data_IF_823584073713
#
_entry.id   IF_823584073713
#
_cell.length_a   1.000
_cell.length_b   1.000
_cell.length_c   1.000
_cell.angle_alpha   90.00
_cell.angle_beta   90.00
_cell.angle_gamma   90.00
#
_symmetry.space_group_name_H-M   'P 1'
#
loop_
_entity.id
_entity.type
_entity.pdbx_description
1 polymer ?
#
# COMPACT_ATOMS: atom_id res chain seq x y z
N UNK A 1 -54.95 63.15 -0.95
CA UNK A 1 -55.09 62.43 0.19
C UNK A 1 -54.60 61.13 0.26
N UNK A 2 -53.44 60.98 0.98
CA UNK A 2 -53.41 60.59 2.94
C UNK A 2 -53.25 59.37 2.67
N UNK A 3 -52.61 58.85 3.68
CA UNK A 3 -51.50 59.23 4.76
C UNK A 3 -50.85 58.09 5.25
N UNK A 4 -49.39 58.06 5.34
CA UNK A 4 -48.92 57.54 6.33
C UNK A 4 -49.08 56.56 6.97
N UNK A 5 -47.21 55.76 7.42
CA UNK A 5 -47.38 55.14 8.47
C UNK A 5 -45.91 53.84 7.51
N UNK A 6 -44.73 53.38 7.78
CA UNK A 6 -43.90 53.42 9.06
C UNK A 6 -43.42 52.22 9.24
N UNK A 7 -42.19 51.82 9.01
CA UNK A 7 -41.27 51.18 9.76
C UNK A 7 -41.70 49.52 9.79
N UNK A 8 -40.50 48.92 9.48
CA UNK A 8 -40.46 47.17 9.81
C UNK A 8 -39.40 46.42 8.95
N UNK A 9 -37.94 46.47 8.88
CA UNK A 9 -36.79 45.92 9.28
C UNK A 9 -37.30 44.03 9.24
N UNK A 10 -37.16 43.21 8.69
CA UNK A 10 -37.22 41.61 8.84
C UNK A 10 -36.87 40.84 7.60
N UNK A 11 -35.53 40.26 7.21
CA UNK A 11 -35.85 39.13 6.29
C UNK A 11 -36.12 37.80 6.66
N UNK A 12 -36.74 37.19 6.12
CA UNK A 12 -37.29 35.40 6.12
C UNK A 12 -36.35 34.83 5.47
N UNK A 13 -35.71 33.62 5.93
CA UNK A 13 -34.71 32.49 6.49
C UNK A 13 -36.82 31.62 5.82
N UNK A 14 -36.10 30.19 4.49
CA UNK A 14 -37.28 29.48 4.09
C UNK A 14 -36.74 28.74 2.95
N UNK A 15 -36.12 27.46 3.42
CA UNK A 15 -36.26 26.20 2.80
C UNK A 15 -36.43 25.74 1.70
N UNK A 16 -35.82 24.39 0.91
CA UNK A 16 -35.54 24.27 -0.17
C UNK A 16 -36.43 22.98 -0.09
N UNK A 17 -37.80 22.82 -0.18
CA UNK A 17 -38.35 21.62 0.19
C UNK A 17 -39.08 21.67 -1.51
N UNK A 18 -38.95 21.00 -2.93
CA UNK A 18 -39.22 21.17 -3.81
C UNK A 18 -38.65 20.03 -4.73
N UNK A 19 -39.27 18.71 -4.35
CA UNK A 19 -38.38 17.78 -5.53
C UNK A 19 -39.44 16.37 -5.01
N UNK A 20 -39.55 16.06 -4.44
CA UNK A 20 -40.40 14.58 -3.73
C UNK A 20 -42.01 14.66 -4.55
N UNK A 21 -42.86 15.87 -4.71
CA UNK A 21 -44.28 15.89 -5.26
C UNK A 21 -44.17 15.93 -6.53
N UNK A 22 -44.03 15.83 -7.43
CA UNK A 22 -43.98 15.47 -9.23
C UNK A 22 -44.11 14.04 -9.67
N UNK A 23 -43.76 13.12 -8.74
CA UNK A 23 -43.40 11.64 -9.06
C UNK A 23 -45.00 10.85 -8.52
N UNK A 24 -45.57 11.80 -7.69
CA UNK A 24 -47.14 10.78 -7.13
C UNK A 24 -48.34 11.03 -8.33
N UNK A 25 -47.99 11.59 -9.40
CA UNK A 25 -49.10 12.32 -10.09
C UNK A 25 -49.61 11.25 -11.11
N UNK A 26 -48.75 9.87 -11.39
CA UNK A 26 -48.98 9.48 -12.72
C UNK A 26 -49.07 7.93 -12.51
N UNK A 27 -49.52 7.03 -11.32
CA UNK A 27 -49.50 6.09 -10.85
C UNK A 27 -50.89 5.74 -10.58
N UNK A 28 -52.23 6.90 -9.86
CA UNK A 28 -53.26 6.63 -9.70
C UNK A 28 -53.76 6.46 -8.85
N UNK A 29 -52.81 6.64 -7.59
CA UNK A 29 -52.99 5.45 -6.14
C UNK A 29 -52.97 6.91 -5.24
N UNK A 30 -54.17 7.44 -4.74
CA UNK A 30 -54.23 8.13 -3.47
C UNK A 30 -53.49 7.92 -2.58
N UNK A 31 -53.31 8.72 -1.62
CA UNK A 31 -52.45 8.60 -0.45
C UNK A 31 -53.27 8.11 0.80
N UNK A 32 -54.46 8.09 0.60
CA UNK A 32 -55.44 7.59 1.46
C UNK A 32 -55.84 6.02 1.24
N UNK A 33 -55.78 5.40 -0.25
CA UNK A 33 -55.79 4.23 -1.08
C UNK A 33 -54.68 3.55 -0.05
N UNK A 34 -53.30 4.33 -0.06
CA UNK A 34 -52.45 3.71 -0.01
C UNK A 34 -52.31 3.39 1.74
N UNK A 35 -52.49 4.01 2.62
CA UNK A 35 -52.56 3.96 3.77
C UNK A 35 -53.39 2.57 4.34
N UNK A 36 -54.43 2.48 3.30
CA UNK A 36 -55.40 1.08 3.03
C UNK A 36 -54.74 -0.18 2.80
N UNK A 37 -54.25 0.08 2.02
CA UNK A 37 -53.31 -0.84 0.94
C UNK A 37 -51.84 -1.57 2.38
N UNK A 38 -51.51 -0.55 3.11
CA UNK A 38 -50.49 -0.87 3.80
C UNK A 38 -50.25 -2.28 4.77
N UNK A 39 -51.17 -2.52 5.14
CA UNK A 39 -51.59 -3.53 5.92
C UNK A 39 -51.77 -5.38 5.10
N UNK A 40 -52.04 -4.74 3.44
CA UNK A 40 -51.62 -6.13 2.69
C UNK A 40 -50.30 -5.98 1.73
N UNK A 41 -49.27 -4.89 2.40
CA UNK A 41 -47.85 -5.05 1.56
C UNK A 41 -46.86 -5.58 2.46
N UNK A 42 -46.99 -6.63 2.80
CA UNK A 42 -45.80 -6.93 3.95
C UNK A 42 -44.39 -7.23 3.64
N UNK A 43 -44.11 -7.05 2.50
CA UNK A 43 -42.73 -7.22 2.30
C UNK A 43 -41.68 -6.07 0.69
N UNK A 44 -40.23 -6.19 1.14
CA UNK A 44 -39.93 -5.27 0.23
C UNK A 44 -38.87 -6.33 -0.49
N UNK A 45 -39.06 -5.86 -1.91
CA UNK A 45 -37.91 -6.68 -3.24
C UNK A 45 -37.25 -5.65 -3.35
N UNK A 46 -35.53 -5.45 -3.41
CA UNK A 46 -34.50 -4.91 -3.74
C UNK A 46 -33.43 -5.88 -4.35
N UNK A 47 -33.30 -4.91 -5.82
CA UNK A 47 -32.13 -5.33 -6.45
C UNK A 47 -30.85 -5.00 -6.15
N UNK A 48 -29.66 -5.33 -6.17
CA UNK A 48 -28.47 -4.32 -5.31
C UNK A 48 -27.22 -5.03 -6.25
N UNK A 49 -26.40 -4.38 -6.68
CA UNK A 49 -25.29 -4.82 -7.50
C UNK A 49 -24.38 -4.91 -6.44
N UNK A 50 -22.88 -5.28 -7.22
CA UNK A 50 -22.17 -6.16 -6.67
C UNK A 50 -21.41 -5.31 -5.87
N UNK A 51 -21.93 -3.67 -5.64
CA UNK A 51 -21.52 -2.45 -4.96
C UNK A 51 -22.51 -2.77 -3.63
N UNK A 52 -23.31 -3.33 -3.49
CA UNK A 52 -23.83 -3.31 -2.70
C UNK A 52 -25.08 -2.14 -3.01
N UNK A 53 -25.35 -1.56 -4.15
CA UNK A 53 -25.94 0.00 -4.50
C UNK A 53 -27.35 -0.53 -4.95
N UNK A 54 -28.50 -0.07 -4.80
CA UNK A 54 -30.38 -0.66 -4.92
C UNK A 54 -30.13 -0.15 -6.42
N UNK A 55 -30.45 -1.24 -7.44
CA UNK A 55 -30.36 -0.97 -8.70
C UNK A 55 -31.72 -0.80 -8.79
N UNK A 56 -32.66 -1.07 -8.41
CA UNK A 56 -34.51 -1.55 -8.75
C UNK A 56 -34.70 -1.86 -6.99
N UNK A 57 -35.83 -1.35 -6.62
CA UNK A 57 -36.83 -1.14 -5.14
C UNK A 57 -38.24 -1.36 -5.60
N UNK A 58 -39.08 -2.34 -5.31
CA UNK A 58 -40.59 -2.68 -5.19
C UNK A 58 -40.79 -3.22 -3.89
N UNK A 59 -41.23 -1.89 -3.35
CA UNK A 59 -41.64 -1.73 -2.14
C UNK A 59 -42.73 -0.93 -1.98
N UNK A 60 -43.77 -1.29 -0.69
CA UNK A 60 -45.07 0.28 -0.83
C UNK A 60 -44.30 1.09 0.03
N UNK A 61 -45.55 2.19 -0.76
CA UNK A 61 -45.13 3.42 -0.99
C UNK A 61 -44.85 3.89 0.46
N UNK A 62 -43.98 4.83 0.76
CA UNK A 62 -43.24 5.23 1.94
C UNK A 62 -41.91 4.16 2.45
N UNK A 63 -41.74 2.90 1.99
CA UNK A 63 -40.79 2.17 2.39
C UNK A 63 -41.35 1.08 3.33
N UNK A 64 -40.49 0.01 3.59
CA UNK A 64 -40.97 -0.59 5.00
C UNK A 64 -40.47 -0.07 6.07
N UNK A 65 -39.54 0.77 6.18
CA UNK A 65 -38.69 1.50 7.35
C UNK A 65 -39.61 2.60 7.16
N UNK A 66 -40.29 3.92 6.41
CA UNK A 66 -41.22 4.72 6.61
C UNK A 66 -39.91 5.45 5.74
N UNK A 67 -38.77 5.35 5.49
CA UNK A 67 -38.41 6.41 4.84
C UNK A 67 -38.19 4.92 2.63
N UNK A 68 -38.36 5.46 2.10
CA UNK A 68 -38.52 4.87 0.80
C UNK A 68 -37.04 4.74 0.77
N UNK A 69 -36.70 3.24 0.48
CA UNK A 69 -34.96 3.12 0.53
C UNK A 69 -34.78 3.73 -1.46
N UNK A 70 -34.76 4.86 -1.76
CA UNK A 70 -34.13 5.39 -2.21
C UNK A 70 -33.32 4.14 -3.47
N UNK A 71 -33.52 4.27 -4.45
CA UNK A 71 -32.42 4.38 -6.25
C UNK A 71 -31.28 4.62 -5.66
N UNK A 72 -29.35 3.99 -5.57
CA UNK A 72 -28.76 4.42 -5.22
C UNK A 72 -28.30 4.61 -3.80
N UNK A 73 -28.79 4.25 -2.61
CA UNK A 73 -28.35 4.24 -1.22
C UNK A 73 -28.12 2.87 -0.63
N UNK A 74 -27.00 2.92 0.37
CA UNK A 74 -26.48 2.02 0.65
C UNK A 74 -27.19 1.18 1.82
N UNK A 75 -27.50 0.05 1.58
CA UNK A 75 -28.55 -0.76 2.49
C UNK A 75 -28.53 -1.20 4.03
N UNK A 76 -26.93 -0.30 4.82
CA UNK A 76 -26.24 -0.73 6.00
C UNK A 76 -26.82 0.52 6.80
N UNK A 77 -26.94 1.85 6.28
CA UNK A 77 -27.42 2.84 6.76
C UNK A 77 -28.80 3.29 7.92
N UNK A 78 -29.11 2.18 7.74
CA UNK A 78 -30.61 2.06 8.68
C UNK A 78 -30.72 0.85 9.40
N UNK A 79 -28.82 0.47 9.56
CA UNK A 79 -29.21 -0.89 10.66
C UNK A 79 -28.75 -0.88 12.04
N UNK A 80 -28.85 -1.41 12.27
CA UNK A 80 -28.73 -1.27 14.38
C UNK A 80 -27.06 -1.80 13.82
N UNK A 81 -26.11 -0.91 14.42
CA UNK A 81 -24.84 -1.31 14.67
C UNK A 81 -24.27 -2.66 15.45
N UNK A 82 -24.87 -2.96 16.22
CA UNK A 82 -24.71 -4.63 16.02
C UNK A 82 -25.24 -5.56 15.37
N UNK A 83 -25.78 -5.29 14.14
CA UNK A 83 -26.48 -6.30 13.14
C UNK A 83 -26.23 -6.25 12.04
N UNK A 84 -25.28 -4.72 12.00
CA UNK A 84 -24.42 -4.32 10.35
C UNK A 84 -23.35 -5.55 10.25
N UNK A 85 -22.79 -6.27 10.93
CA UNK A 85 -21.88 -7.46 11.08
C UNK A 85 -22.57 -8.46 10.07
N UNK A 86 -23.72 -8.78 10.43
CA UNK A 86 -24.69 -9.63 9.97
C UNK A 86 -25.16 -9.49 8.79
N UNK A 87 -25.58 -8.25 8.27
CA UNK A 87 -25.61 -7.91 6.55
C UNK A 87 -24.58 -7.80 6.01
N UNK A 88 -23.32 -7.78 6.17
CA UNK A 88 -22.00 -7.85 5.49
C UNK A 88 -21.71 -8.97 5.18
N UNK A 89 -22.08 -10.10 6.58
CA UNK A 89 -21.96 -11.96 6.46
C UNK A 89 -22.62 -11.67 5.21
N UNK A 90 -24.22 -11.65 5.47
CA UNK A 90 -24.49 -12.33 4.29
C UNK A 90 -24.74 -11.97 3.05
N UNK A 91 -23.99 -11.25 2.63
CA UNK A 91 -24.07 -10.41 1.35
C UNK A 91 -22.43 -11.18 0.74
N UNK A 92 -21.89 -10.77 1.99
CA UNK A 92 -20.32 -11.92 1.22
C UNK A 92 -20.51 -13.25 0.95
N UNK A 93 -21.44 -14.10 2.03
CA UNK A 93 -22.11 -15.69 1.30
C UNK A 93 -22.95 -15.50 0.51
N UNK A 94 -23.31 -14.34 -0.10
CA UNK A 94 -23.96 -14.61 -1.68
C UNK A 94 -23.31 -14.37 -2.59
N UNK A 95 -22.08 -13.57 -2.57
CA UNK A 95 -21.11 -12.83 -3.81
C UNK A 95 -19.97 -14.15 -3.77
N UNK A 96 -19.96 -15.23 -3.03
CA UNK A 96 -19.53 -16.29 -2.83
C UNK A 96 -19.62 -17.73 -3.54
N UNK A 97 -20.50 -17.90 -3.56
CA UNK A 97 -22.12 -19.04 -3.80
C UNK A 97 -22.30 -18.75 -5.34
N UNK A 98 -22.46 -19.86 -5.99
CA UNK A 98 -23.30 -20.22 -6.94
C UNK A 98 -24.30 -19.46 -6.93
N UNK A 99 -24.55 -19.78 -8.32
CA UNK A 99 -25.96 -19.17 -8.90
C UNK A 99 -27.42 -19.83 -8.31
N UNK A 100 -28.29 -19.27 -7.24
CA UNK A 100 -29.45 -19.50 -7.03
C UNK A 100 -29.21 -19.39 -5.41
N UNK A 101 -28.29 -19.14 -5.09
CA UNK A 101 -28.23 -19.35 -3.31
C UNK A 101 -29.27 -18.44 -2.91
N UNK A 102 -29.61 -18.58 -1.76
CA UNK A 102 -30.32 -17.87 -0.73
C UNK A 102 -30.42 -18.17 0.81
N UNK A 103 -30.14 -17.34 1.43
CA UNK A 103 -30.06 -17.29 2.82
C UNK A 103 -30.93 -15.69 3.74
N UNK A 104 -31.65 -16.41 5.02
CA UNK A 104 -32.03 -15.08 5.77
C UNK A 104 -31.54 -14.96 6.87
N UNK A 105 -31.38 -13.61 7.38
CA UNK A 105 -31.07 -12.90 8.85
C UNK A 105 -31.98 -12.31 9.10
N UNK A 106 -32.38 -11.95 10.58
CA UNK A 106 -33.16 -11.06 11.48
C UNK A 106 -32.37 -9.78 11.53
N UNK A 107 -32.55 -8.96 11.52
CA UNK A 107 -31.82 -7.88 12.15
C UNK A 107 -32.44 -6.81 12.12
N UNK A 108 -32.35 -5.67 13.23
CA UNK A 108 -32.73 -4.61 13.80
C UNK A 108 -32.67 -3.69 12.66
N UNK A 109 -33.50 -2.98 12.31
CA UNK A 109 -33.61 -1.23 11.39
C UNK A 109 -34.22 -0.19 11.94
N UNK A 110 -33.56 0.79 11.88
CA UNK A 110 -34.63 2.01 11.95
C UNK A 110 -35.50 2.55 11.12
N UNK A 111 -36.95 2.94 12.01
CA UNK A 111 -38.06 3.17 11.19
C UNK A 111 -38.07 4.34 11.25
N UNK A 112 -38.51 4.95 9.96
CA UNK A 112 -38.84 6.68 9.82
C UNK A 112 -39.36 7.11 10.66
N UNK A 113 -40.20 6.89 11.88
CA UNK A 113 -39.70 7.61 13.56
C UNK A 113 -38.68 7.67 14.50
N UNK A 114 -38.01 6.75 14.14
CA UNK A 114 -36.20 6.95 14.74
C UNK A 114 -36.30 5.59 15.75
N UNK A 115 -37.31 4.99 15.84
CA UNK A 115 -37.44 3.83 16.58
C UNK A 115 -36.63 2.72 15.84
N UNK A 116 -36.56 1.20 16.51
CA UNK A 116 -35.81 -0.16 16.22
C UNK A 116 -36.87 -0.62 15.61
N UNK A 117 -37.15 -1.03 14.54
CA UNK A 117 -38.34 -2.24 13.89
C UNK A 117 -37.30 -3.33 14.19
N UNK A 118 -37.83 -4.76 13.94
CA UNK A 118 -37.00 -6.03 14.01
C UNK A 118 -37.35 -6.59 11.97
N UNK A 119 -36.79 -6.98 11.35
CA UNK A 119 -37.33 -7.60 10.14
C UNK A 119 -36.02 -8.37 9.75
N UNK A 120 -36.95 -9.44 9.15
CA UNK A 120 -36.02 -10.40 8.15
C UNK A 120 -35.65 -10.28 6.66
N UNK A 121 -34.05 -10.34 6.81
CA UNK A 121 -33.82 -10.03 5.05
C UNK A 121 -33.24 -11.03 4.33
N UNK A 122 -34.29 -11.58 3.36
CA UNK A 122 -33.42 -13.13 2.37
C UNK A 122 -32.73 -12.17 1.28
N UNK A 123 -31.84 -12.66 1.35
CA UNK A 123 -30.83 -12.51 -0.02
C UNK A 123 -30.88 -13.76 -0.93
N UNK A 124 -30.83 -13.46 -2.09
CA UNK A 124 -30.92 -14.19 -2.78
C UNK A 124 -29.55 -13.82 -4.21
N UNK A 125 -28.81 -14.77 -4.46
CA UNK A 125 -27.55 -14.51 -5.58
C UNK A 125 -28.35 -14.53 -6.62
N UNK A 126 -28.67 -14.02 -7.82
CA UNK A 126 -28.66 -13.88 -8.90
C UNK A 126 -27.96 -13.13 -10.19
N UNK A 127 -26.19 -13.15 -9.48
CA UNK A 127 -25.27 -12.85 -10.25
C UNK A 127 -25.28 -13.88 -11.37
N UNK A 128 -25.35 -13.77 -12.72
CA UNK A 128 -25.56 -14.79 -13.67
C UNK A 128 -26.61 -15.02 -14.43
N UNK A 129 -28.15 -14.51 -14.05
CA UNK A 129 -29.10 -13.83 -15.03
C UNK A 129 -28.77 -12.51 -15.39
N UNK A 130 -29.09 -13.10 -17.10
CA UNK A 130 -28.73 -11.78 -17.99
C UNK A 130 -29.99 -10.48 -17.83
N UNK A 131 -31.18 -10.44 -16.90
CA UNK A 131 -32.11 -9.68 -17.07
C UNK A 131 -31.97 -8.75 -15.48
N UNK A 132 -31.49 -9.64 -14.43
CA UNK A 132 -30.95 -8.93 -13.03
C UNK A 132 -29.68 -8.68 -13.09
N UNK A 133 -28.77 -9.80 -13.22
CA UNK A 133 -27.21 -9.77 -12.86
C UNK A 133 -26.92 -8.73 -11.64
N UNK A 134 -27.55 -9.70 -10.46
CA UNK A 134 -28.00 -8.53 -8.94
C UNK A 134 -27.57 -9.23 -7.90
N UNK A 135 -27.63 -9.24 -6.62
CA UNK A 135 -28.46 -9.81 -5.43
C UNK A 135 -29.76 -8.83 -5.68
N UNK A 136 -30.45 -10.24 -5.51
CA UNK A 136 -32.18 -9.95 -4.73
C UNK A 136 -32.35 -9.70 -3.36
N UNK A 137 -32.91 -9.25 -2.76
CA UNK A 137 -32.99 -8.77 -1.39
C UNK A 137 -34.52 -8.55 -0.91
N UNK A 138 -35.04 -9.28 -0.36
CA UNK A 138 -36.30 -9.33 0.33
C UNK A 138 -36.24 -9.18 1.92
N UNK A 139 -37.17 -7.97 2.08
CA UNK A 139 -37.02 -7.72 3.08
C UNK A 139 -38.68 -7.57 4.01
N UNK A 140 -39.20 -8.29 5.35
CA UNK A 140 -39.90 -8.47 5.71
C UNK A 140 -40.34 -8.13 6.92
N UNK A 141 -40.98 -7.03 7.55
CA UNK A 141 -41.16 -6.38 9.33
C UNK A 141 -41.78 -8.17 10.21
N UNK A 142 -41.10 -7.99 11.33
CA UNK A 142 -41.89 -9.26 12.23
C UNK A 142 -42.15 -8.48 13.28
N UNK A 143 -43.74 -9.18 13.51
CA UNK A 143 -44.58 -8.85 14.60
C UNK A 143 -43.16 -8.86 16.22
N UNK A 144 -43.28 -8.49 17.00
CA UNK A 144 -42.89 -7.92 18.51
C UNK A 144 -42.73 -9.33 18.89
N UNK A 145 -44.31 -10.27 19.40
CA UNK A 145 -44.40 -11.53 19.69
C UNK A 145 -44.15 -12.51 18.79
N UNK A 146 -43.74 -12.63 17.92
CA UNK A 146 -42.85 -13.93 17.22
C UNK A 146 -41.10 -14.14 17.39
N UNK A 147 -40.58 -12.65 18.25
CA UNK A 147 -39.08 -12.21 18.19
C UNK A 147 -38.32 -12.89 19.09
N UNK A 148 -39.70 -13.68 20.12
CA UNK A 148 -38.58 -14.42 21.43
C UNK A 148 -38.13 -15.69 21.08
N UNK A 149 -38.42 -16.71 20.04
CA UNK A 149 -38.34 -17.57 20.10
C UNK A 149 -37.70 -18.30 18.95
N UNK A 150 -36.85 -17.45 18.68
CA UNK A 150 -36.19 -17.31 17.68
C UNK A 150 -34.27 -16.99 17.86
N UNK A 151 -33.94 -18.06 18.74
CA UNK A 151 -32.51 -18.03 18.67
C UNK A 151 -31.54 -19.33 18.06
N UNK A 152 -31.80 -18.32 16.50
CA UNK A 152 -30.76 -18.59 15.57
C UNK A 152 -29.49 -18.18 16.05
N UNK A 153 -28.75 -19.67 15.78
CA UNK A 153 -27.18 -20.29 16.25
C UNK A 153 -26.37 -19.11 15.50
N UNK A 154 -25.75 -18.15 16.15
CA UNK A 154 -25.20 -17.37 16.15
C UNK A 154 -23.92 -18.33 14.95
N UNK A 155 -23.39 -18.11 13.64
CA UNK A 155 -23.00 -18.88 13.41
C UNK A 155 -21.61 -18.07 13.66
N UNK A 156 -20.53 -19.20 13.61
CA UNK A 156 -18.99 -19.29 14.04
C UNK A 156 -18.65 -17.76 12.22
N UNK A 157 -17.62 -16.90 12.35
CA UNK A 157 -18.23 -15.58 11.34
C UNK A 157 -17.69 -16.00 10.32
N UNK A 158 -18.05 -15.71 9.23
CA UNK A 158 -17.44 -16.00 7.31
C UNK A 158 -16.20 -15.28 7.82
N UNK A 159 -16.06 -14.32 8.40
CA UNK A 159 -14.80 -12.89 8.43
C UNK A 159 -13.46 -14.46 9.15
N UNK A 160 -13.51 -14.59 10.11
CA UNK A 160 -12.74 -15.61 10.68
C UNK A 160 -12.72 -16.63 9.79
N UNK A 161 -13.35 -17.20 9.60
CA UNK A 161 -13.68 -18.37 8.41
C UNK A 161 -12.59 -17.49 6.85
N UNK A 162 -13.20 -16.50 6.73
CA UNK A 162 -12.07 -16.02 5.16
C UNK A 162 -10.66 -15.50 5.45
N UNK A 163 -11.08 -15.21 6.96
CA UNK A 163 -9.10 -14.76 7.82
C UNK A 163 -8.30 -15.79 7.46
N UNK A 164 -9.21 -17.01 8.13
CA UNK A 164 -8.23 -18.50 8.11
C UNK A 164 -7.44 -19.08 6.62
N UNK A 165 -8.35 -18.40 5.84
CA UNK A 165 -8.07 -18.65 4.00
C UNK A 165 -6.88 -18.09 3.34
N UNK A 166 -7.29 -16.63 3.77
CA UNK A 166 -6.18 -15.72 3.54
C UNK A 166 -5.66 -14.82 4.28
N UNK A 167 -3.68 -14.93 4.18
CA UNK A 167 -3.29 -14.39 4.91
C UNK A 167 -3.19 -12.75 4.80
N UNK A 168 -4.03 -12.17 4.89
CA UNK A 168 -4.72 -10.87 4.81
C UNK A 168 -5.19 -10.08 6.14
N UNK A 169 -4.33 -9.50 6.59
CA UNK A 169 -4.68 -8.36 8.36
C UNK A 169 -5.82 -7.77 7.38
N UNK A 170 -6.99 -7.39 8.29
CA UNK A 170 -7.97 -6.32 8.21
C UNK A 170 -8.33 -5.59 9.55
N UNK A 171 -8.46 -4.50 9.54
CA UNK A 171 -9.01 -3.01 10.59
C UNK A 171 -9.94 -2.37 9.79
N UNK A 172 -10.59 -1.95 10.88
CA UNK A 172 -11.75 -1.03 10.63
C UNK A 172 -11.49 -0.06 11.42
N UNK A 173 -11.60 1.38 11.19
CA UNK A 173 -11.16 2.57 11.91
C UNK A 173 -12.48 3.11 12.17
N UNK A 174 -12.64 3.65 13.05
CA UNK A 174 -13.27 5.22 13.16
C UNK A 174 -13.09 6.04 12.38
N UNK A 175 -14.26 7.45 12.62
CA UNK A 175 -13.46 9.17 11.36
C UNK A 175 -12.77 9.58 12.55
N UNK A 176 -12.14 9.05 13.79
CA UNK A 176 -10.34 9.31 14.45
C UNK A 176 -9.55 8.72 13.99
N UNK A 177 -9.70 7.60 13.16
CA UNK A 177 -8.53 6.38 13.09
C UNK A 177 -8.67 6.03 14.31
N UNK A 178 -9.25 5.39 15.18
CA UNK A 178 -9.43 4.52 15.75
C UNK A 178 -9.38 3.12 15.61
N UNK A 179 -8.89 2.17 16.01
CA UNK A 179 -9.63 0.74 15.52
C UNK A 179 -10.81 0.62 16.30
N UNK A 180 -11.72 -0.32 15.37
CA UNK A 180 -13.26 -0.47 16.49
C UNK A 180 -12.88 -2.05 16.07
N UNK A 181 -12.42 -2.51 14.60
CA UNK A 181 -11.92 -4.23 14.77
C UNK A 181 -10.86 -4.30 14.02
N UNK A 182 -10.52 -5.77 14.24
CA UNK A 182 -9.14 -6.28 13.77
C UNK A 182 -9.78 -8.06 13.59
N UNK A 183 -9.12 -8.42 12.70
CA UNK A 183 -9.31 -9.98 12.34
C UNK A 183 -8.10 -10.66 12.93
N UNK A 184 -7.83 -11.91 13.05
CA UNK A 184 -7.42 -12.83 13.57
C UNK A 184 -5.49 -12.53 12.83
N UNK A 185 -5.64 -12.36 11.68
CA UNK A 185 -4.11 -12.41 10.91
C UNK A 185 -3.48 -11.16 11.04
N UNK A 186 -4.38 -9.21 11.42
CA UNK A 186 -4.20 -8.38 11.71
C UNK A 186 -3.30 -8.82 13.07
N UNK A 187 -3.89 -9.06 14.07
CA UNK A 187 -3.32 -9.38 15.48
C UNK A 187 -2.12 -10.17 15.10
N UNK A 188 -2.33 -11.26 14.57
CA UNK A 188 -1.04 -11.61 14.06
C UNK A 188 0.36 -11.62 13.90
N UNK A 189 0.06 -10.38 12.79
CA UNK A 189 0.73 -9.51 11.97
C UNK A 189 1.60 -8.46 12.63
N UNK A 190 0.89 -8.32 13.33
CA UNK A 190 0.82 -6.68 14.57
C UNK A 190 1.51 -7.51 15.79
N UNK A 191 1.17 -8.13 16.64
CA UNK A 191 1.51 -9.19 17.36
C UNK A 191 1.02 -8.40 18.90
N UNK A 192 -0.08 -7.87 18.57
CA UNK A 192 -1.61 -7.39 19.35
C UNK A 192 -2.71 -8.23 19.36
N UNK A 193 -3.00 -7.71 20.71
CA UNK A 193 -4.71 -8.49 20.71
C UNK A 193 -5.52 -7.63 20.34
N UNK A 194 -6.86 -7.82 20.05
CA UNK A 194 -7.91 -6.99 19.44
C UNK A 194 -7.81 -5.81 20.60
N UNK A 195 -8.10 -6.55 21.90
CA UNK A 195 -8.60 -5.03 22.61
C UNK A 195 -7.11 -3.96 22.92
N UNK A 196 -5.76 -4.65 23.05
CA UNK A 196 -5.12 -3.28 22.71
C UNK A 196 -5.13 -2.83 21.72
N UNK A 197 -5.49 -3.45 20.24
CA UNK A 197 -5.58 -3.17 19.25
C UNK A 197 -6.62 -1.36 19.17
N UNK A 198 -7.42 -1.68 19.63
CA UNK A 198 -8.98 -0.88 20.11
C UNK A 198 -8.96 0.51 21.22
N UNK A 199 -7.90 0.24 22.52
CA UNK A 199 -7.72 1.17 23.47
C UNK A 199 -6.40 1.73 22.81
N UNK A 200 -5.46 1.29 22.36
CA UNK A 200 -3.87 1.81 21.83
C UNK A 200 -3.82 1.80 20.59
N UNK A 201 -4.83 1.38 19.31
CA UNK A 201 -4.63 1.60 18.11
C UNK A 201 -3.72 0.91 17.60
N UNK A 202 -3.09 0.99 16.27
CA UNK A 202 -1.92 0.53 15.80
C UNK A 202 -0.76 1.60 15.79
N UNK A 203 -0.80 2.52 15.75
CA UNK A 203 0.38 2.91 15.82
C UNK A 203 1.42 3.46 16.67
N UNK A 204 1.53 2.53 18.07
CA UNK A 204 2.44 2.43 18.76
C UNK A 204 3.48 1.70 18.38
N UNK A 205 2.99 0.72 16.90
CA UNK A 205 3.61 -0.68 16.26
C UNK A 205 4.24 -0.23 14.97
N UNK A 206 4.19 0.78 14.53
CA UNK A 206 4.54 1.78 13.30
C UNK A 206 5.88 2.28 13.87
N UNK A 207 6.70 1.75 12.80
CA UNK A 207 8.21 2.25 13.14
C UNK A 207 8.39 4.13 13.43
N UNK A 208 8.76 4.78 14.30
CA UNK A 208 9.14 6.26 14.25
C UNK A 208 8.77 6.74 12.57
N UNK A 209 9.91 6.38 11.64
CA UNK A 209 10.06 7.40 11.01
C UNK A 209 8.99 7.02 9.94
N UNK A 210 8.32 6.06 10.16
CA UNK A 210 6.90 5.82 8.66
C UNK A 210 5.80 6.77 9.55
N UNK A 211 5.73 6.85 11.10
CA UNK A 211 4.45 7.43 11.64
C UNK A 211 4.01 8.33 10.99
N UNK A 212 4.74 9.74 10.81
CA UNK A 212 3.95 10.42 9.72
C UNK A 212 3.34 10.31 8.81
N UNK A 213 3.94 9.18 7.98
CA UNK A 213 3.14 9.10 6.37
C UNK A 213 1.96 8.55 6.59
N UNK A 214 1.79 7.77 7.51
CA UNK A 214 0.31 7.05 7.89
C UNK A 214 -0.41 7.93 8.85
N UNK A 215 -0.06 8.75 8.94
CA UNK A 215 -0.71 10.21 9.86
C UNK A 215 -1.13 10.89 8.75
N UNK A 216 -0.51 11.25 7.71
CA UNK A 216 -0.82 11.81 6.11
C UNK A 216 -1.50 11.29 5.53
N UNK A 217 -1.54 9.90 5.53
CA UNK A 217 -2.58 9.10 4.76
C UNK A 217 -3.45 9.07 5.45
N UNK A 218 -3.87 8.65 6.55
CA UNK A 218 -5.24 9.08 7.37
C UNK A 218 -6.06 9.97 7.69
N UNK A 219 -4.73 11.19 7.71
CA UNK A 219 -6.11 12.62 7.38
C UNK A 219 -6.48 12.73 6.31
N UNK A 220 -5.84 12.21 4.93
CA UNK A 220 -6.34 12.53 3.08
C UNK A 220 -7.62 11.39 3.14
N UNK A 221 -7.70 10.39 3.65
CA UNK A 221 -8.45 9.40 3.73
C UNK A 221 -9.79 10.02 4.36
N UNK A 222 -9.90 10.59 5.59
CA UNK A 222 -10.88 11.10 6.51
C UNK A 222 -11.16 12.31 5.74
N UNK A 223 -10.90 12.91 4.87
CA UNK A 223 -11.07 13.77 4.48
C UNK A 223 -11.65 14.19 3.08
N UNK A 224 -11.86 13.12 2.56
CA UNK A 224 -12.13 12.63 1.42
C UNK A 224 -12.40 10.98 0.94
N UNK A 225 -13.54 10.82 0.09
CA UNK A 225 -13.86 9.67 0.09
C UNK A 225 -13.03 8.84 -1.17
N UNK A 226 -12.12 7.91 -1.03
CA UNK A 226 -10.80 7.97 -1.44
C UNK A 226 -9.89 6.53 -0.98
N UNK A 227 -8.89 5.75 -1.91
CA UNK A 227 -8.07 4.99 -2.00
C UNK A 227 -6.48 5.79 -1.90
N UNK A 228 -6.44 4.69 -0.37
CA UNK A 228 -4.70 5.36 -0.39
C UNK A 228 -3.98 3.85 -0.01
N UNK A 229 -2.83 4.03 -0.16
CA UNK A 229 -1.48 2.97 0.16
C UNK A 229 -0.50 3.11 0.30
N UNK A 230 0.33 2.80 1.40
CA UNK A 230 1.31 2.90 2.16
C UNK A 230 1.89 1.43 2.63
N UNK A 231 3.82 1.67 2.45
CA UNK A 231 4.34 0.31 2.96
C UNK A 231 4.66 0.65 4.31
N UNK A 232 4.99 0.49 5.26
CA UNK A 232 5.48 0.63 6.49
C UNK A 232 6.19 -0.49 7.37
N UNK A 233 7.21 0.29 8.25
CA UNK A 233 8.11 -0.93 8.99
C UNK A 233 6.85 -0.92 10.37
N UNK A 234 7.19 -2.21 10.76
CA UNK A 234 6.46 -2.09 12.32
C UNK A 234 8.18 -2.32 12.95
N UNK A 235 7.70 -2.21 14.24
CA UNK A 235 8.27 -2.71 15.66
C UNK A 235 7.72 -3.45 16.91
N UNK A 236 8.60 -4.36 17.12
CA UNK A 236 7.95 -5.01 17.80
C UNK A 236 6.65 -5.87 17.71
N UNK A 237 6.38 -5.97 16.16
CA UNK A 237 5.67 -6.60 15.63
C UNK A 237 6.33 -8.15 15.38
N UNK A 238 5.49 -8.87 14.85
CA UNK A 238 5.85 -10.10 14.27
C UNK A 238 6.43 -10.59 12.54
N UNK A 239 5.93 -9.43 11.60
CA UNK A 239 6.53 -8.74 10.16
C UNK A 239 7.05 -7.53 10.95
N UNK A 240 8.59 -7.55 9.97
CA UNK A 240 9.07 -6.24 9.90
C UNK A 240 8.17 -5.17 8.96
N UNK A 241 7.73 -5.90 8.21
CA UNK A 241 7.06 -4.74 6.80
C UNK A 241 6.05 -5.05 6.77
N UNK A 242 4.75 -4.40 6.36
CA UNK A 242 3.34 -4.57 5.68
C UNK A 242 3.00 -3.30 5.12
N UNK A 243 2.50 -4.09 4.02
CA UNK A 243 1.79 -3.09 2.84
C UNK A 243 0.39 -2.97 3.26
N UNK A 244 -0.05 -1.50 3.67
CA UNK A 244 -1.47 -0.66 3.92
C UNK A 244 -1.98 -0.28 2.92
N UNK A 245 -3.36 -0.69 2.48
CA UNK A 245 -4.36 -0.31 1.94
C UNK A 245 -5.27 0.48 2.39
N UNK A 246 -5.82 1.46 2.81
CA UNK A 246 -6.75 2.40 3.46
C UNK A 246 -8.19 2.78 1.81
N UNK A 247 -9.44 2.72 2.74
CA UNK A 247 -10.49 2.66 2.05
C UNK A 247 -11.35 3.44 2.69
N UNK A 248 -11.78 4.71 2.06
CA UNK A 248 -12.49 5.22 2.70
C UNK A 248 -13.80 6.06 1.89
N UNK A 249 -15.28 5.86 2.54
CA UNK A 249 -16.42 6.25 1.31
C UNK A 249 -16.75 7.70 1.47
N UNK A 250 -16.21 8.73 2.22
CA UNK A 250 -16.58 10.32 2.77
C UNK A 250 -17.57 10.39 2.45
N UNK A 251 -18.67 10.13 2.92
CA UNK A 251 -19.84 10.47 3.39
C UNK A 251 -20.00 11.04 5.19
N UNK A 252 -20.64 12.30 5.56
CA UNK A 252 -20.64 12.73 6.33
C UNK A 252 -21.00 12.59 7.81
N UNK A 253 -21.86 11.27 8.20
CA UNK A 253 -22.14 11.17 9.30
C UNK A 253 -21.61 9.42 9.63
N UNK A 254 -20.83 9.20 8.72
CA UNK A 254 -20.55 6.99 9.48
C UNK A 254 -18.85 6.97 8.65
N UNK A 255 -18.50 8.18 8.74
CA UNK A 255 -16.44 7.39 7.88
C UNK A 255 -16.27 6.21 8.88
N UNK A 256 -16.43 4.92 8.46
CA UNK A 256 -15.73 3.94 8.95
C UNK A 256 -14.10 3.59 7.40
N UNK A 257 -12.95 3.72 7.72
CA UNK A 257 -12.22 3.15 7.53
C UNK A 257 -11.58 1.74 6.91
N UNK A 258 -12.14 1.19 6.40
CA UNK A 258 -11.00 0.01 6.17
C UNK A 258 -9.18 -0.12 5.79
N UNK A 259 -8.68 -0.56 6.50
CA UNK A 259 -7.42 -1.06 6.50
C UNK A 259 -7.37 -2.58 6.04
N UNK A 260 -6.48 -2.97 5.10
CA UNK A 260 -6.01 -3.92 4.66
C UNK A 260 -4.37 -4.60 4.82
N UNK A 261 -3.98 -5.30 5.54
CA UNK A 261 -2.74 -5.40 5.61
C UNK A 261 -1.97 -6.59 5.33
N UNK A 262 -0.65 -6.30 4.48
CA UNK A 262 -0.22 -7.43 3.52
C UNK A 262 1.23 -7.69 3.99
N UNK A 263 1.89 -8.56 4.63
CA UNK A 263 2.98 -9.16 4.68
C UNK A 263 3.82 -9.02 3.51
N UNK A 264 4.92 -7.43 3.91
CA UNK A 264 5.64 -7.75 2.31
C UNK A 264 7.10 -7.71 2.58
N UNK A 265 7.35 -8.33 3.97
CA UNK A 265 8.92 -8.47 4.46
C UNK A 265 9.89 -9.53 3.75
N UNK A 266 8.93 -10.53 3.28
CA UNK A 266 9.70 -11.73 2.65
C UNK A 266 10.26 -11.25 0.87
N UNK A 267 8.98 -10.43 0.71
CA UNK A 267 9.29 -9.77 -1.09
C UNK A 267 9.83 -8.57 -0.85
N UNK A 268 9.86 -7.49 0.25
CA UNK A 268 11.25 -6.72 0.36
C UNK A 268 12.64 -7.05 0.05
N UNK A 269 12.59 -7.98 1.15
CA UNK A 269 14.05 -8.72 1.79
C UNK A 269 14.67 -9.06 0.40
N UNK A 270 14.29 -9.60 -0.56
CA UNK A 270 14.46 -10.80 -1.76
C UNK A 270 14.48 -9.06 -2.46
N UNK A 271 13.59 -8.47 -3.14
CA UNK A 271 14.13 -6.99 -3.49
C UNK A 271 15.36 -6.62 -3.26
N UNK A 272 15.83 -6.32 -1.87
CA UNK A 272 17.22 -5.45 -1.34
C UNK A 272 18.08 -6.48 -1.78
N UNK A 273 18.07 -7.94 -1.91
CA UNK A 273 18.99 -8.74 -1.81
C UNK A 273 19.39 -8.98 -3.45
N UNK A 274 18.22 -8.75 -4.53
CA UNK A 274 18.48 -8.75 -5.80
C UNK A 274 19.55 -7.70 -5.79
N UNK A 275 18.84 -6.37 -5.33
CA UNK A 275 19.63 -5.00 -5.49
C UNK A 275 20.94 -4.86 -5.20
N UNK A 276 20.97 -5.32 -4.05
CA UNK A 276 22.60 -5.48 -3.69
C UNK A 276 23.41 -6.53 -4.24
N UNK A 277 23.02 -7.01 -4.91
CA UNK A 277 23.52 -8.37 -5.78
C UNK A 277 23.37 -7.79 -7.65
N UNK A 278 22.50 -6.47 -8.06
CA UNK A 278 23.11 -5.93 -8.83
C UNK A 278 23.76 -4.89 -8.67
N UNK A 279 23.93 -4.45 -7.79
CA UNK A 279 24.88 -2.93 -7.76
C UNK A 279 26.54 -3.60 -7.06
N UNK A 280 27.31 -4.64 -6.88
CA UNK A 280 28.08 -5.17 -6.20
C UNK A 280 28.51 -6.27 -7.17
N UNK A 281 29.89 -5.94 -6.50
CA UNK A 281 30.84 -7.22 -7.48
C UNK A 281 30.64 -8.42 -6.86
N UNK A 282 30.26 -10.07 -7.08
CA UNK A 282 29.98 -11.14 -6.41
C UNK A 282 31.41 -11.31 -5.47
N UNK A 283 32.53 -11.23 -5.36
CA UNK A 283 33.32 -11.80 -5.80
C UNK A 283 34.16 -10.67 -4.48
N UNK A 284 34.79 -9.73 -4.75
CA UNK A 284 34.92 -8.34 -4.07
C UNK A 284 33.94 -7.78 -2.79
N UNK A 285 32.57 -7.95 -3.41
CA UNK A 285 31.48 -6.40 -2.40
C UNK A 285 31.72 -5.23 -3.27
N UNK A 286 32.92 -4.79 -3.47
CA UNK A 286 32.82 -3.69 -4.20
C UNK A 286 31.59 -2.95 -5.07
N UNK A 287 31.38 -1.95 -6.16
CA UNK A 287 30.74 -1.44 -6.72
C UNK A 287 30.51 -2.36 -8.16
N UNK A 288 30.10 -2.61 -8.61
CA UNK A 288 29.60 -3.51 -9.85
C UNK A 288 29.78 -2.36 -10.69
N UNK A 289 30.52 -2.87 -12.34
CA UNK A 289 30.43 -1.99 -13.42
C UNK A 289 28.90 -1.15 -13.60
N UNK A 290 27.58 -1.71 -13.34
CA UNK A 290 26.41 -0.83 -13.57
C UNK A 290 26.57 0.03 -12.40
N UNK A 291 26.30 -0.36 -10.95
CA UNK A 291 26.60 0.94 -9.94
C UNK A 291 27.71 1.82 -10.14
N UNK A 292 28.62 2.00 -11.07
CA UNK A 292 29.21 2.88 -11.48
C UNK A 292 29.74 3.61 -11.82
N UNK A 293 28.50 2.87 -13.01
CA UNK A 293 28.01 3.67 -14.28
C UNK A 293 27.07 5.03 -13.04
N UNK A 294 25.93 4.18 -12.96
CA UNK A 294 24.98 4.83 -12.20
C UNK A 294 25.54 6.56 -11.31
N UNK A 295 26.47 5.93 -10.10
CA UNK A 295 27.38 6.79 -9.78
C UNK A 295 28.10 8.07 -10.44
N UNK A 296 28.81 7.44 -11.69
CA UNK A 296 29.35 8.66 -12.76
C UNK A 296 28.34 9.59 -13.67
N UNK A 297 27.05 8.83 -13.61
CA UNK A 297 25.71 9.66 -14.06
C UNK A 297 25.11 10.67 -13.47
N UNK A 298 25.29 10.10 -11.77
CA UNK A 298 24.79 10.81 -10.82
C UNK A 298 25.96 12.33 -10.38
N UNK A 299 26.73 11.91 -10.38
CA UNK A 299 27.85 13.07 -10.44
C UNK A 299 27.91 14.07 -11.13
N UNK A 300 28.40 13.33 -12.74
CA UNK A 300 28.21 14.43 -14.24
C UNK A 300 27.27 15.08 -14.01
N UNK A 301 25.88 14.60 -13.89
CA UNK A 301 24.70 15.11 -13.99
C UNK A 301 24.35 16.80 -12.95
N UNK A 302 24.86 16.30 -11.57
CA UNK A 302 25.30 17.26 -10.76
C UNK A 302 26.19 18.31 -10.53
N UNK A 303 27.26 17.92 -11.53
CA UNK A 303 27.97 18.86 -11.71
C UNK A 303 29.34 19.00 -10.79
N UNK A 304 29.03 17.42 -10.16
CA UNK A 304 30.33 17.05 -8.97
C UNK A 304 31.69 17.39 -9.69
N UNK A 305 32.82 18.21 -9.39
CA UNK A 305 34.10 17.69 -9.43
C UNK A 305 34.68 16.18 -9.31
N UNK A 306 34.52 15.50 -10.45
CA UNK A 306 35.05 14.29 -10.62
C UNK A 306 36.67 13.69 -11.14
N UNK A 307 37.23 12.88 -10.14
CA UNK A 307 38.36 12.40 -10.71
C UNK A 307 38.13 10.55 -11.00
N UNK A 308 38.34 10.04 -12.03
CA UNK A 308 38.38 8.59 -12.11
C UNK A 308 39.94 8.05 -12.40
N UNK A 309 40.50 7.26 -11.32
CA UNK A 309 41.58 6.24 -11.87
C UNK A 309 41.21 5.07 -12.24
N UNK A 310 41.39 4.25 -13.08
CA UNK A 310 41.40 2.97 -13.88
C UNK A 310 42.67 2.28 -13.64
N UNK A 311 42.29 0.90 -12.92
CA UNK A 311 42.99 0.04 -12.46
C UNK A 311 43.73 -1.29 -13.01
N UNK A 312 44.81 -1.51 -13.76
CA UNK A 312 44.78 -3.06 -13.90
C UNK A 312 45.62 -3.29 -13.35
N UNK A 313 45.55 -4.70 -12.73
CA UNK A 313 46.56 -5.46 -12.24
C UNK A 313 47.29 -6.49 -12.92
N UNK A 314 48.68 -5.90 -13.29
CA UNK A 314 49.78 -6.37 -14.32
C UNK A 314 50.10 -7.62 -13.15
N UNK A 315 50.55 -8.94 -14.05
CA UNK A 315 51.15 -10.60 -13.90
C UNK A 315 49.73 -10.97 -13.16
N UNK A 316 48.83 -10.10 -12.74
CA UNK A 316 47.89 -11.07 -12.05
C UNK A 316 47.21 -12.44 -12.71
N UNK A 317 47.33 -12.58 -14.70
CA UNK A 317 46.72 -13.43 -15.51
C UNK A 317 48.35 -15.02 -14.86
N UNK A 318 49.47 -14.41 -14.72
CA UNK A 318 50.57 -15.08 -14.30
C UNK A 318 50.38 -15.71 -12.82
N UNK A 319 49.72 -15.31 -11.75
CA UNK A 319 48.73 -15.86 -10.70
C UNK A 319 47.91 -16.80 -11.04
N UNK A 320 47.24 -16.43 -11.35
CA UNK A 320 45.84 -17.67 -11.50
C UNK A 320 46.38 -18.72 -12.84
N UNK A 321 47.45 -18.78 -13.49
CA UNK A 321 48.44 -20.29 -14.38
C UNK A 321 49.31 -20.90 -13.16
N UNK A 322 49.74 -20.16 -12.69
CA UNK A 322 50.94 -20.76 -11.44
C UNK A 322 50.22 -21.27 -10.18
N UNK A 323 49.19 -20.50 -9.46
CA UNK A 323 48.45 -21.35 -8.65
C UNK A 323 46.82 -21.66 -8.68
N UNK A 324 46.11 -21.23 -9.75
CA UNK A 324 44.84 -21.46 -9.82
C UNK A 324 44.18 -20.20 -9.42
N UNK A 325 42.57 -20.18 -10.37
CA UNK A 325 41.72 -19.27 -9.76
C UNK A 325 41.48 -19.25 -8.64
N UNK A 326 41.03 -20.65 -7.83
CA UNK A 326 40.98 -19.62 -6.56
C UNK A 326 41.92 -18.85 -5.62
N UNK A 327 43.24 -18.72 -5.79
CA UNK A 327 44.38 -18.28 -5.75
C UNK A 327 43.81 -16.52 -6.03
N UNK A 328 43.53 -16.85 -7.20
CA UNK A 328 44.02 -14.97 -8.02
C UNK A 328 42.56 -14.56 -7.36
N UNK A 329 41.11 -14.88 -6.87
CA UNK A 329 40.13 -14.53 -6.29
C UNK A 329 40.45 -14.31 -5.09
N UNK A 330 41.24 -14.96 -4.08
CA UNK A 330 42.00 -14.08 -2.60
C UNK A 330 42.63 -13.13 -3.22
N UNK A 331 43.17 -13.06 -4.25
CA UNK A 331 44.12 -11.46 -4.34
C UNK A 331 43.18 -10.33 -5.27
N UNK A 332 42.40 -10.81 -5.64
CA UNK A 332 41.00 -9.87 -5.81
C UNK A 332 40.28 -9.01 -4.83
N UNK A 333 40.06 -10.26 -3.72
CA UNK A 333 39.67 -9.53 -2.40
C UNK A 333 40.36 -8.91 -1.65
N UNK A 334 41.88 -9.35 -1.21
CA UNK A 334 42.56 -8.59 -0.75
C UNK A 334 42.69 -7.24 -1.37
N UNK A 335 43.31 -7.09 -3.08
CA UNK A 335 43.28 -5.83 -3.47
C UNK A 335 41.92 -5.32 -3.11
N UNK A 336 40.78 -5.63 -3.37
CA UNK A 336 39.34 -5.00 -2.89
C UNK A 336 39.47 -4.16 -1.85
N UNK A 337 39.96 -4.82 -0.51
CA UNK A 337 39.75 -4.54 0.64
C UNK A 337 41.23 -3.65 0.48
N UNK A 338 42.16 -3.53 0.41
CA UNK A 338 43.23 -2.73 0.58
C UNK A 338 42.76 -1.52 -0.59
N UNK A 339 42.36 -1.20 -1.53
CA UNK A 339 41.80 -0.24 -2.00
C UNK A 339 40.92 0.68 -0.99
N UNK A 340 39.57 0.04 -0.44
CA UNK A 340 38.28 0.51 0.02
C UNK A 340 38.98 1.12 1.45
N UNK A 341 39.42 0.14 1.86
CA UNK A 341 40.09 0.88 3.72
C UNK A 341 41.70 1.75 3.27
N UNK A 342 42.34 1.59 2.22
CA UNK A 342 43.47 2.79 2.05
C UNK A 342 42.76 4.00 1.92
N UNK A 343 41.46 4.01 0.85
CA UNK A 343 41.28 5.05 0.06
C UNK A 343 40.60 5.98 1.12
N UNK A 344 40.39 7.26 1.68
CA UNK A 344 39.81 7.89 2.77
C UNK A 344 37.88 7.86 2.03
N UNK A 345 37.30 8.43 2.75
CA UNK A 345 35.78 8.43 2.70
C UNK A 345 35.16 8.81 1.47
N UNK A 346 36.12 9.49 0.64
CA UNK A 346 34.82 9.99 -0.55
C UNK A 346 35.30 9.62 -1.36
N UNK A 347 36.50 8.66 -1.84
CA UNK A 347 36.68 7.33 -2.61
C UNK A 347 35.63 6.42 -3.05
N UNK A 348 35.06 6.45 -3.73
CA UNK A 348 33.64 4.95 -4.34
C UNK A 348 34.95 3.62 -5.19
N UNK A 349 35.09 2.68 -4.82
CA UNK A 349 36.05 2.13 -5.70
C UNK A 349 34.31 0.94 -6.28
N UNK A 350 34.86 0.41 -7.24
CA UNK A 350 34.49 -0.59 -8.12
C UNK A 350 35.23 -1.75 -8.68
N UNK A 351 34.91 -2.62 -9.12
CA UNK A 351 35.57 -3.70 -9.73
C UNK A 351 34.36 -3.47 -11.08
N UNK A 352 34.86 -4.03 -12.59
CA UNK A 352 34.37 -3.40 -13.41
C UNK A 352 34.51 -4.94 -14.21
N UNK A 353 35.35 -5.99 -14.03
CA UNK A 353 35.51 -6.74 -14.71
C UNK A 353 36.91 -7.45 -14.50
N UNK A 354 37.22 -9.04 -14.39
CA UNK A 354 38.70 -9.53 -14.44
C UNK A 354 39.57 -8.84 -13.11
N UNK A 355 40.42 -8.12 -13.66
CA UNK A 355 41.79 -7.86 -12.44
C UNK A 355 41.85 -6.02 -13.11
N UNK A 356 40.78 -5.29 -13.49
CA UNK A 356 40.28 -4.38 -13.68
C UNK A 356 39.36 -3.27 -12.77
N UNK A 357 40.05 -2.77 -11.79
CA UNK A 357 39.31 -1.72 -10.96
C UNK A 357 39.32 -0.21 -11.22
N UNK A 358 38.19 0.33 -10.74
CA UNK A 358 37.84 1.91 -10.69
C UNK A 358 37.24 2.50 -9.11
N UNK A 359 38.35 3.25 -8.98
CA UNK A 359 38.02 4.56 -8.06
C UNK A 359 37.44 6.07 -8.51
N UNK A 360 36.11 6.11 -7.84
CA UNK A 360 35.81 7.87 -7.96
C UNK A 360 36.38 8.33 -6.78
N UNK A 361 36.39 9.42 -7.00
CA UNK A 361 36.71 10.13 -5.84
C UNK A 361 36.18 12.18 -6.37
N UNK A 362 36.52 12.89 -5.49
CA UNK A 362 36.66 14.28 -5.59
C UNK A 362 38.11 14.86 -6.50
N UNK A 363 38.44 16.03 -6.84
CA UNK A 363 39.24 16.33 -7.32
C UNK A 363 40.50 16.66 -6.41
N UNK A 364 42.00 16.44 -6.96
CA UNK A 364 42.61 16.04 -5.93
C UNK A 364 44.57 15.85 -7.01
N UNK A 365 45.35 15.94 -6.21
CA UNK A 365 46.40 15.79 -7.08
C UNK A 365 46.52 14.44 -7.87
N UNK A 366 46.69 14.07 -9.29
CA UNK A 366 46.09 12.81 -10.07
C UNK A 366 47.43 11.85 -9.70
N UNK A 367 48.39 12.50 -10.00
CA UNK A 367 50.17 11.68 -9.76
C UNK A 367 49.91 10.72 -8.28
N UNK A 368 49.61 11.73 -7.45
CA UNK A 368 49.62 11.69 -6.18
C UNK A 368 48.57 10.58 -5.37
N UNK A 369 46.97 10.32 -6.11
CA UNK A 369 46.24 9.22 -6.46
C UNK A 369 46.38 8.33 -6.77
N UNK A 370 46.81 8.12 -8.22
CA UNK A 370 47.52 7.32 -8.76
C UNK A 370 49.33 6.35 -8.11
N UNK A 371 49.99 7.23 -7.44
CA UNK A 371 50.76 6.66 -6.67
C UNK A 371 50.46 5.77 -5.78
N UNK A 372 49.31 5.86 -4.89
CA UNK A 372 48.90 6.17 -3.84
C UNK A 372 48.07 4.36 -4.13
N UNK A 373 47.32 4.19 -4.90
CA UNK A 373 46.50 3.66 -5.73
C UNK A 373 47.45 2.30 -5.89
N UNK A 374 48.57 2.80 -6.58
CA UNK A 374 50.02 1.82 -6.67
C UNK A 374 50.20 1.08 -5.39
N UNK A 375 50.70 1.65 -4.60
CA UNK A 375 51.53 1.54 -3.36
C UNK A 375 50.47 0.25 -2.62
N UNK A 376 49.29 0.80 -2.59
CA UNK A 376 48.47 -0.40 -1.89
C UNK A 376 48.82 -1.63 -2.69
N UNK A 377 47.91 -1.75 -3.99
CA UNK A 377 48.30 -3.09 -4.55
C UNK A 377 49.61 -3.37 -4.74
N UNK A 378 51.24 -2.73 -4.03
CA UNK A 378 52.26 -3.16 -4.16
C UNK A 378 52.46 -3.94 -2.57
N UNK A 379 51.51 -3.09 -1.72
CA UNK A 379 51.54 -3.58 -0.25
C UNK A 379 50.97 -5.11 -0.03
N UNK A 380 49.97 -5.43 -1.10
CA UNK A 380 49.27 -6.87 -0.98
C UNK A 380 50.16 -7.47 -1.64
N UNK A 381 51.07 -7.30 -2.84
CA UNK A 381 51.61 -8.15 -3.41
C UNK A 381 52.66 -8.54 -2.57
N UNK A 382 53.33 -7.87 -1.80
CA UNK A 382 54.27 -7.83 -0.92
C UNK A 382 54.20 -8.46 0.39
N UNK A 383 53.02 -8.51 1.00
CA UNK A 383 52.22 -9.61 2.41
C UNK A 383 52.18 -10.66 1.34
N UNK A 384 51.64 -10.71 0.27
CA UNK A 384 51.20 -12.48 -0.12
C UNK A 384 52.71 -12.73 -0.80
N UNK A 385 53.65 -12.41 -0.91
CA UNK A 385 54.49 -13.07 -1.24
C UNK A 385 54.60 -13.08 -3.28
N UNK A 386 53.87 -12.22 -4.05
CA UNK A 386 53.45 -12.17 -5.01
C UNK A 386 53.99 -11.33 -6.21
N UNK A 387 53.87 -10.81 -7.11
CA UNK A 387 54.70 -10.18 -8.24
C UNK A 387 53.72 -9.43 -9.32
N UNK A 388 52.57 -9.37 -8.42
CA UNK A 388 51.80 -8.50 -9.20
C UNK A 388 52.12 -6.52 -8.90
N UNK A 389 51.28 -6.07 -9.72
CA UNK A 389 51.76 -4.73 -9.48
C UNK A 389 50.72 -3.70 -10.38
N UNK A 390 50.31 -2.70 -9.97
CA UNK A 390 48.92 -1.65 -10.44
C UNK A 390 49.61 -1.02 -11.72
N UNK A 391 48.74 -1.15 -13.06
CA UNK A 391 49.18 0.21 -14.01
C UNK A 391 47.65 0.89 -13.87
N UNK A 392 47.95 2.19 -13.62
CA UNK A 392 47.14 3.23 -13.13
C UNK A 392 46.74 4.77 -14.25
N UNK A 393 45.94 4.71 -14.03
CA UNK A 393 45.80 6.07 -15.26
C UNK A 393 44.73 7.17 -14.19
N UNK A 394 44.54 8.11 -14.07
CA UNK A 394 43.90 9.45 -13.26
C UNK A 394 43.72 10.15 -14.66
N UNK A 395 41.97 10.33 -15.02
CA UNK A 395 41.10 11.38 -15.60
C UNK A 395 40.40 12.30 -14.88
N UNK A 396 40.30 13.26 -15.15
CA UNK A 396 39.22 14.14 -14.66
C UNK A 396 38.51 14.32 -15.76
N UNK A 397 37.26 13.85 -15.03
CA UNK A 397 35.69 13.93 -15.63
C UNK A 397 35.99 15.80 -16.11
N UNK A 398 35.44 16.00 -17.36
CA UNK A 398 34.94 17.22 -17.92
C UNK A 398 33.45 17.76 -17.85
N UNK A 399 33.40 18.84 -17.96
CA UNK A 399 31.83 19.45 -18.13
C UNK A 399 31.34 18.79 -20.00
N UNK A 400 30.14 18.28 -18.89
CA UNK A 400 29.67 17.38 -20.62
C UNK A 400 30.45 16.32 -21.36
N UNK A 401 30.96 15.29 -20.14
CA UNK A 401 31.27 14.15 -20.64
C UNK A 401 30.03 13.10 -20.03
N UNK A 402 29.91 12.13 -20.39
CA UNK A 402 29.07 10.61 -20.03
C UNK A 402 29.72 10.16 -19.09
N UNK A 403 29.49 8.87 -18.68
CA UNK A 403 30.19 8.40 -17.81
C UNK A 403 31.18 7.35 -18.63
N UNK A 404 30.99 7.28 -19.80
CA UNK A 404 31.94 6.33 -20.42
C UNK A 404 33.47 7.33 -21.30
N UNK A 405 33.03 8.24 -21.12
CA UNK A 405 33.93 9.23 -21.59
C UNK A 405 34.87 9.39 -20.53
N UNK A 406 34.53 9.39 -19.43
CA UNK A 406 35.29 9.95 -18.01
C UNK A 406 35.89 8.65 -17.72
N UNK A 407 35.28 7.42 -18.11
CA UNK A 407 36.48 6.16 -17.71
C UNK A 407 37.07 5.79 -19.09
N UNK A 408 36.56 6.00 -20.50
CA UNK A 408 37.73 6.19 -21.52
C UNK A 408 38.83 7.21 -21.15
N UNK A 409 38.90 7.95 -20.52
CA UNK A 409 39.90 9.26 -20.38
C UNK A 409 40.83 8.81 -19.23
N UNK A 410 40.37 7.83 -18.48
CA UNK A 410 41.01 7.35 -17.65
C UNK A 410 42.01 6.35 -17.75
N UNK A 411 41.05 5.23 -18.75
CA UNK A 411 41.70 3.63 -19.30
C UNK A 411 43.04 4.71 -19.65
N UNK A 412 42.59 5.91 -21.30
CA UNK A 412 43.74 5.61 -22.25
C UNK A 412 45.09 6.19 -20.98
N UNK A 413 44.69 7.05 -20.45
CA UNK A 413 45.78 7.66 -19.21
C UNK A 413 46.89 6.22 -18.67
N UNK A 414 45.83 5.16 -18.68
CA UNK A 414 46.54 4.01 -17.38
C UNK A 414 47.57 3.10 -18.67
N UNK A 415 46.90 3.06 -19.97
CA UNK A 415 47.24 2.50 -21.21
C UNK A 415 48.43 2.95 -21.36
N UNK A 416 48.79 4.28 -21.46
CA UNK A 416 50.09 5.24 -21.40
C UNK A 416 51.09 5.00 -20.49
N UNK A 417 50.74 4.98 -19.45
CA UNK A 417 51.41 4.48 -18.67
C UNK A 417 52.34 3.19 -18.31
N UNK A 418 51.51 2.36 -18.83
CA UNK A 418 51.88 0.99 -19.43
C UNK A 418 52.44 0.98 -20.12
N UNK A 419 52.13 1.36 -21.17
CA UNK A 419 53.66 1.76 -22.50
C UNK A 419 54.96 2.16 -22.36
N UNK A 420 55.05 3.23 -20.86
CA UNK A 420 56.25 3.52 -21.13
C UNK A 420 56.95 3.00 -19.77
N UNK A 421 56.92 1.64 -19.54
CA UNK A 421 58.04 0.94 -18.20
C UNK A 421 59.00 0.59 -19.23
N UNK A 422 60.18 1.03 -19.03
CA UNK A 422 61.44 0.77 -19.43
C UNK A 422 61.74 -0.92 -19.24
#
# INVERSE_FOLDING_TARGET
MGGTGQQGDEAPTGAPGAGTDQAAEQTGVTPELMDRLRPFLAESLMVLDADWTILANLAPPGGLIGRGLGLGLHTLEDMHPDDALVILELGMEAFSTQHGWQASRVVRMRTGDGTWGRYEITAFNQFGDPLINGMVVRTRELPEDLAEDWQGSRPTSAIETLSELLPVGVLLLDQNGRVVFANGAACGMLSREPEELTRDGFEPVVDPVDAPLVADVLRRVTQAAGREECTIRLVGARVERVECRFTSEGRSDVASIVVTLEDVTARHATQRDLEARANRDPLTGLRNRASLQDLLEVRLAERIPTDVAYLDLDGFKAVNDTWGHERGDEVLVLVAEALRDGLGPDADVARIGGDEFVVVTDPGDREALAAEVRDLVAAVSRAEGLSVTGSVGVGRAVRGDSPHDALRRADQAMYRAKGHRP
#
